data_IF_161231990521
#
_entry.id   IF_161231990521
#
_cell.length_a   1.000
_cell.length_b   1.000
_cell.length_c   1.000
_cell.angle_alpha   90.00
_cell.angle_beta   90.00
_cell.angle_gamma   90.00
#
_symmetry.space_group_name_H-M   'P 1'
#
loop_
_entity.id
_entity.type
_entity.pdbx_description
1 polymer ?
#
# COMPACT_ATOMS: atom_id res chain seq x y z
N UNK A 1 -18.96 -17.56 -13.40
CA UNK A 1 -19.28 -16.14 -14.01
C UNK A 1 -18.39 -15.39 -13.30
N UNK A 2 -17.08 -14.68 -14.58
CA UNK A 2 -16.08 -14.40 -14.55
C UNK A 2 -15.88 -12.60 -13.92
N UNK A 3 -15.56 -12.41 -12.90
CA UNK A 3 -15.14 -10.87 -12.74
C UNK A 3 -14.59 -10.58 -12.73
N UNK A 4 -13.00 -9.61 -13.54
CA UNK A 4 -12.08 -9.16 -13.52
C UNK A 4 -11.90 -8.08 -12.82
N UNK A 5 -11.17 -9.18 -11.21
CA UNK A 5 -10.58 -7.86 -9.77
C UNK A 5 -9.32 -8.31 -9.90
N UNK A 6 -8.77 -7.68 -11.09
CA UNK A 6 -6.98 -7.73 -11.03
C UNK A 6 -6.32 -6.95 -11.29
N UNK A 7 -6.85 -5.59 -12.24
CA UNK A 7 -6.56 -4.38 -12.69
C UNK A 7 -5.63 -3.59 -11.53
N UNK A 8 -6.94 -3.12 -11.20
CA UNK A 8 -7.17 -2.09 -9.87
C UNK A 8 -5.90 -2.28 -8.62
N UNK A 9 -5.92 -3.48 -8.14
CA UNK A 9 -5.31 -4.32 -6.92
C UNK A 9 -4.03 -3.75 -7.29
N UNK A 10 -3.36 -4.52 -8.30
CA UNK A 10 -1.94 -4.82 -8.81
C UNK A 10 -1.50 -2.97 -8.72
N UNK A 11 -2.43 -2.39 -9.74
CA UNK A 11 -1.77 -0.70 -9.37
C UNK A 11 -1.90 -0.28 -8.23
N UNK A 12 -2.50 -0.66 -7.47
CA UNK A 12 -2.21 0.15 -6.16
C UNK A 12 -0.84 -0.75 -5.25
N UNK A 13 -1.08 -1.74 -5.31
CA UNK A 13 -0.11 -2.83 -5.04
C UNK A 13 1.49 -2.11 -5.24
N UNK A 14 1.63 -2.24 -6.69
CA UNK A 14 2.80 -1.18 -7.42
C UNK A 14 3.26 0.17 -6.44
N UNK A 15 1.72 1.02 -6.48
CA UNK A 15 2.27 2.22 -5.33
C UNK A 15 2.34 2.59 -4.02
N UNK A 16 2.32 0.82 -3.63
CA UNK A 16 2.83 1.20 -2.29
C UNK A 16 4.00 0.27 -1.82
N UNK A 17 3.95 -0.74 -2.82
CA UNK A 17 5.66 -0.91 -3.24
C UNK A 17 6.46 0.19 -3.06
N UNK A 18 6.11 1.06 -4.34
CA UNK A 18 6.78 2.22 -3.98
C UNK A 18 7.63 3.17 -2.57
N UNK A 19 6.20 2.96 -2.00
CA UNK A 19 6.00 3.67 -1.05
C UNK A 19 7.50 3.39 -0.17
N UNK A 20 7.53 2.07 0.06
CA UNK A 20 8.32 0.97 0.79
C UNK A 20 9.75 1.17 0.40
N UNK A 21 10.15 1.38 -1.05
CA UNK A 21 11.40 1.30 -1.82
C UNK A 21 11.59 2.66 -1.08
N UNK A 22 10.81 3.70 -1.52
CA UNK A 22 11.66 5.27 -0.88
C UNK A 22 11.85 5.34 0.71
N UNK A 23 11.07 4.07 1.67
CA UNK A 23 11.04 4.42 2.86
C UNK A 23 13.06 3.89 3.10
N UNK A 24 13.02 2.42 2.31
CA UNK A 24 14.13 1.79 2.52
C UNK A 24 15.17 2.33 1.83
N UNK A 25 15.46 3.31 0.70
CA UNK A 25 16.15 4.68 0.32
C UNK A 25 16.24 5.86 2.26
N UNK A 26 15.65 5.97 2.26
CA UNK A 26 15.83 6.75 3.71
C UNK A 26 15.10 8.06 3.71
N UNK A 27 14.42 8.06 2.47
CA UNK A 27 13.35 9.39 2.63
C UNK A 27 12.32 9.14 3.46
N UNK A 28 12.15 10.36 4.30
CA UNK A 28 11.13 10.57 5.17
C UNK A 28 9.48 10.21 5.00
N UNK A 29 8.45 9.80 6.21
CA UNK A 29 7.52 9.33 5.27
C UNK A 29 6.24 10.67 4.80
N UNK A 30 7.04 12.50 5.32
CA UNK A 30 6.12 13.23 4.82
C UNK A 30 6.94 13.71 3.20
N UNK A 31 7.53 13.27 2.96
CA UNK A 31 8.52 13.30 1.34
C UNK A 31 7.95 12.23 0.32
N UNK A 32 8.08 11.25 1.00
CA UNK A 32 6.72 10.17 0.31
C UNK A 32 5.74 9.91 -0.36
N UNK A 33 4.70 11.16 1.04
CA UNK A 33 3.56 11.06 0.81
C UNK A 33 3.58 12.28 -0.08
N UNK A 34 4.08 13.41 -0.14
CA UNK A 34 4.21 14.18 -1.15
C UNK A 34 4.91 13.86 -2.50
N UNK A 35 5.53 12.68 -2.88
CA UNK A 35 6.17 12.05 -4.24
C UNK A 35 4.92 10.88 -4.14
N UNK A 36 4.26 10.11 -3.92
CA UNK A 36 3.19 9.40 -4.01
C UNK A 36 1.95 9.94 -3.85
N UNK A 37 1.31 10.49 -3.66
CA UNK A 37 0.05 11.76 -3.53
C UNK A 37 -0.80 10.88 -2.87
N UNK A 38 -0.36 10.20 -1.39
CA UNK A 38 -0.84 9.79 -0.36
C UNK A 38 -1.17 10.70 1.17
N UNK A 39 -1.75 10.22 1.84
CA UNK A 39 -1.87 11.01 2.93
C UNK A 39 -0.88 9.97 3.94
N UNK A 40 -0.23 11.22 4.60
CA UNK A 40 0.95 10.40 6.01
C UNK A 40 0.16 9.52 6.30
N UNK A 41 -0.56 9.43 6.69
CA UNK A 41 -1.44 8.40 7.52
C UNK A 41 -0.82 7.09 6.83
N UNK A 42 -1.56 7.23 5.21
CA UNK A 42 -1.68 5.97 4.99
C UNK A 42 -0.24 5.48 4.95
N UNK A 43 0.66 6.04 4.50
CA UNK A 43 1.93 5.88 4.27
C UNK A 43 2.98 5.31 5.58
N UNK A 44 2.56 5.84 6.53
CA UNK A 44 2.73 5.51 8.05
C UNK A 44 2.00 4.11 8.35
N UNK A 45 1.12 3.79 7.43
CA UNK A 45 0.34 2.19 8.37
C UNK A 45 0.92 1.28 7.50
N UNK A 46 1.09 1.80 5.70
CA UNK A 46 2.20 0.61 5.02
C UNK A 46 3.38 0.50 5.61
N UNK A 47 4.30 1.17 5.87
CA UNK A 47 5.47 1.20 6.97
C UNK A 47 5.01 -0.16 8.02
N UNK A 48 4.32 0.33 8.73
CA UNK A 48 4.08 0.00 10.19
C UNK A 48 3.70 -1.65 9.99
N UNK A 49 3.20 -1.67 8.57
CA UNK A 49 2.22 -2.73 8.65
C UNK A 49 3.81 -4.24 7.83
N UNK A 50 4.28 -3.62 7.04
CA UNK A 50 5.94 -4.27 6.21
C UNK A 50 6.68 -4.62 7.43
N UNK A 51 6.93 -3.56 8.20
CA UNK A 51 7.60 -3.96 9.72
C UNK A 51 7.18 -4.98 10.30
N UNK A 52 5.69 -5.15 10.23
CA UNK A 52 5.32 -6.32 11.29
C UNK A 52 5.28 -7.65 10.44
N UNK A 53 4.59 -7.57 9.43
CA UNK A 53 4.32 -8.57 8.55
C UNK A 53 5.23 -8.84 6.76
N UNK A 54 6.09 -7.81 6.46
CA UNK A 54 6.53 -8.01 4.93
C UNK A 54 5.90 -7.55 4.31
N UNK A 55 6.11 -8.48 3.41
CA UNK A 55 5.16 -8.32 2.06
C UNK A 55 3.89 -8.60 2.39
N UNK A 56 3.49 -9.12 2.82
CA UNK A 56 2.08 -9.57 3.02
C UNK A 56 1.28 -7.98 3.85
N UNK A 57 2.18 -7.54 4.47
CA UNK A 57 1.19 -6.55 5.54
C UNK A 57 1.15 -5.08 4.22
N UNK A 58 1.57 -5.52 2.99
CA UNK A 58 1.14 -4.28 1.95
C UNK A 58 -0.21 -4.98 1.43
N UNK A 59 -0.83 -6.28 1.41
CA UNK A 59 -1.58 -6.61 0.67
C UNK A 59 -2.95 -6.22 1.42
N UNK A 60 -4.12 -5.58 0.44
CA UNK A 60 -4.76 -5.06 0.74
C UNK A 60 -5.45 -6.55 1.59
N UNK A 61 -5.65 -7.25 2.65
CA UNK A 61 -6.54 -8.40 2.94
C UNK A 61 -7.92 -7.68 2.52
N UNK A 62 -8.43 -9.16 1.60
CA UNK A 62 -9.69 -8.63 1.27
C UNK A 62 -10.54 -8.31 2.39
N UNK A 63 -10.98 -7.14 2.84
CA UNK A 63 -11.61 -6.93 4.16
C UNK A 63 -13.22 -7.15 3.24
N UNK A 64 -13.90 -7.90 4.01
CA UNK A 64 -15.39 -8.42 4.47
C UNK A 64 -16.02 -7.41 3.99
N UNK A 65 -16.51 -8.01 2.22
CA UNK A 65 -16.84 -7.69 1.32
C UNK A 65 -17.87 -6.70 1.97
N UNK A 66 -18.48 -5.95 1.70
CA UNK A 66 -19.67 -4.70 2.06
C UNK A 66 -20.76 -5.72 1.63
N UNK A 67 -21.78 -6.51 2.59
CA UNK A 67 -22.67 -7.03 2.04
C UNK A 67 -23.48 -6.30 1.09
N UNK A 68 -23.84 -6.87 -0.03
CA UNK A 68 -24.65 -6.31 -0.81
C UNK A 68 -25.83 -6.60 -0.06
#
# INVERSE_FOLDING_TARGET
SRRTRSATISQRDGRRARVILLAAQGCSRVEIARLVGFSLRSVTLWCKRFQEQGLDGLIDKPGRGRKS
#
